data_IF_251808009212
#
_entry.id   IF_251808009212
#
_cell.length_a   1.000
_cell.length_b   1.000
_cell.length_c   1.000
_cell.angle_alpha   90.00
_cell.angle_beta   90.00
_cell.angle_gamma   90.00
#
_symmetry.space_group_name_H-M   'P 1'
#
loop_
_entity.id
_entity.type
_entity.pdbx_description
1 polymer ?
#
# COMPACT_ATOMS: atom_id res chain seq x y z
N UNK A 1 -8.80 18.82 1.88
CA UNK A 1 -9.88 17.79 1.95
C UNK A 1 -8.75 16.37 2.70
N UNK A 2 -9.54 15.74 3.02
CA UNK A 2 -9.26 14.32 3.79
C UNK A 2 -9.26 13.50 2.79
N UNK A 3 -8.63 12.44 2.05
CA UNK A 3 -8.21 11.48 1.24
C UNK A 3 -7.50 10.21 1.54
N UNK A 4 -8.50 9.30 1.40
CA UNK A 4 -7.71 7.98 1.82
C UNK A 4 -7.89 7.07 0.63
N UNK A 5 -6.44 6.36 0.36
CA UNK A 5 -6.71 5.52 -0.60
C UNK A 5 -6.00 4.23 0.24
N UNK A 6 -7.17 3.23 -0.43
CA UNK A 6 -7.13 1.63 0.24
C UNK A 6 -6.34 1.11 -0.91
N UNK A 7 -5.37 0.13 -0.35
CA UNK A 7 -4.57 -0.16 -1.96
C UNK A 7 -4.36 -2.06 -1.34
N UNK A 8 -4.22 -2.68 -2.19
CA UNK A 8 -4.66 -4.02 -2.20
C UNK A 8 -3.02 -4.39 -1.51
N UNK A 9 -1.80 -4.03 -2.12
CA UNK A 9 -0.63 -4.21 -1.49
C UNK A 9 0.20 -3.12 -1.19
N UNK A 10 1.59 -3.46 -0.26
CA UNK A 10 2.53 -2.36 -0.83
C UNK A 10 3.57 -2.42 -2.01
N UNK A 11 3.17 -3.41 -2.30
CA UNK A 11 4.90 -4.04 -3.18
C UNK A 11 4.35 -3.16 -4.45
N UNK A 12 6.01 -2.78 -4.80
CA UNK A 12 5.60 -1.31 -6.19
C UNK A 12 5.64 -2.14 -7.83
N UNK A 13 4.28 -2.45 -7.91
CA UNK A 13 4.08 -2.70 -9.09
C UNK A 13 3.50 -1.09 -9.54
N UNK A 14 3.28 -1.03 -11.00
CA UNK A 14 3.20 -0.22 -11.95
C UNK A 14 1.79 1.06 -11.29
N UNK A 15 0.74 0.12 -11.10
CA UNK A 15 -0.36 0.64 -10.75
C UNK A 15 -0.17 1.61 -8.90
N UNK A 16 0.46 0.78 -8.04
CA UNK A 16 1.06 1.41 -6.82
C UNK A 16 1.98 2.46 -6.65
N UNK A 17 3.01 2.43 -8.04
CA UNK A 17 3.73 3.59 -7.85
C UNK A 17 2.73 5.08 -8.32
N UNK A 18 1.97 4.67 -9.14
CA UNK A 18 0.93 5.93 -9.91
C UNK A 18 0.14 6.38 -8.47
N UNK A 19 -0.40 5.52 -7.51
CA UNK A 19 -1.04 6.02 -6.81
C UNK A 19 0.10 6.52 -5.24
N UNK A 20 0.99 6.47 -4.94
CA UNK A 20 2.45 6.98 -4.37
C UNK A 20 2.79 8.42 -5.20
N UNK A 21 2.71 8.45 -6.34
CA UNK A 21 3.46 10.08 -7.26
C UNK A 21 1.81 10.65 -6.65
N UNK A 22 0.72 10.49 -7.18
CA UNK A 22 -0.19 11.22 -7.12
C UNK A 22 -0.90 11.57 -5.55
N UNK A 23 -0.39 10.77 -4.29
CA UNK A 23 -0.74 10.77 -3.21
C UNK A 23 0.29 11.65 -2.73
N UNK A 24 1.81 11.90 -2.80
CA UNK A 24 2.53 13.24 -2.98
C UNK A 24 1.86 14.57 -3.67
N UNK A 25 1.88 14.19 -4.91
CA UNK A 25 0.99 15.59 -5.43
C UNK A 25 0.06 16.04 -5.00
N UNK A 26 -0.74 15.58 -4.16
CA UNK A 26 -2.02 15.68 -3.35
C UNK A 26 -1.70 16.41 -2.05
N UNK A 27 -0.52 15.84 -1.26
CA UNK A 27 0.20 16.53 -0.16
C UNK A 27 0.41 17.83 -0.58
N UNK A 28 1.25 17.91 -1.97
CA UNK A 28 1.64 18.91 -2.32
C UNK A 28 0.34 20.29 -2.85
N UNK A 29 -0.71 19.71 -2.82
CA UNK A 29 -1.55 20.75 -3.17
C UNK A 29 -2.56 21.11 -1.99
N UNK A 30 -2.18 20.41 -0.43
CA UNK A 30 -2.65 20.95 0.18
C UNK A 30 -3.33 20.12 1.16
N UNK A 31 -3.60 19.09 0.59
CA UNK A 31 -4.43 18.08 0.99
C UNK A 31 -4.08 17.10 2.22
N UNK A 32 -5.31 16.34 2.91
CA UNK A 32 -4.05 15.36 4.17
C UNK A 32 -4.32 13.93 3.32
N UNK A 33 -3.38 13.55 3.41
CA UNK A 33 -3.35 11.83 2.32
C UNK A 33 -3.24 10.77 3.24
N UNK A 34 -3.82 9.44 3.46
CA UNK A 34 -3.43 8.76 4.56
C UNK A 34 -3.63 7.95 3.01
N UNK A 35 -2.55 6.92 3.28
CA UNK A 35 -2.72 5.11 1.97
C UNK A 35 -2.32 4.43 3.38
N UNK A 36 -3.84 3.18 3.30
CA UNK A 36 -4.38 1.69 3.81
C UNK A 36 -3.68 1.19 2.99
N UNK A 37 -2.93 -0.34 3.79
CA UNK A 37 -2.06 -1.11 3.31
C UNK A 37 -2.55 -2.34 3.92
N UNK A 38 -3.16 -3.66 3.24
CA UNK A 38 -3.08 -4.75 3.95
C UNK A 38 -1.95 -5.90 4.78
N UNK A 39 -1.85 -5.97 6.02
CA UNK A 39 -0.49 -6.93 6.29
C UNK A 39 -1.37 -8.27 6.09
N UNK A 40 -2.13 -8.82 5.55
CA UNK A 40 -2.69 -9.77 4.89
C UNK A 40 -3.36 -9.57 3.29
N UNK A 41 -2.54 -10.53 3.13
CA UNK A 41 -2.92 -9.98 1.13
C UNK A 41 -3.74 -10.70 1.30
N UNK A 42 -4.78 -10.62 0.27
CA UNK A 42 -5.90 -10.78 -0.21
C UNK A 42 -5.81 -11.96 -1.29
N UNK A 43 -6.59 -13.01 -1.13
CA UNK A 43 -6.53 -14.12 -1.28
C UNK A 43 -7.02 -14.15 -2.90
N UNK A 44 -6.11 -14.29 -3.90
CA UNK A 44 -5.91 -14.78 -4.80
C UNK A 44 -6.34 -15.39 -5.39
N UNK A 45 -7.31 -15.72 -6.83
CA UNK A 45 -8.11 -17.07 -7.39
C UNK A 45 -6.64 -17.74 -7.74
N UNK A 46 -6.96 -19.38 -6.98
CA UNK A 46 -5.91 -20.38 -7.22
C UNK A 46 -4.13 -20.14 -6.96
N UNK A 47 -4.48 -18.62 -5.88
CA UNK A 47 -3.15 -19.17 -4.86
C UNK A 47 -2.77 -19.92 -3.80
N UNK A 48 -1.59 -20.45 -3.86
CA UNK A 48 -0.89 -20.96 -2.86
C UNK A 48 -1.24 -20.29 -1.28
N UNK A 49 -1.48 -21.22 -0.15
CA UNK A 49 -1.73 -20.80 1.21
C UNK A 49 0.14 -20.32 0.93
N UNK A 50 1.42 -20.68 0.69
CA UNK A 50 2.94 -20.38 0.71
C UNK A 50 3.04 -19.20 -0.21
N UNK A 51 2.36 -18.91 -1.55
CA UNK A 51 1.93 -17.24 -1.98
C UNK A 51 2.08 -16.60 -1.07
N UNK A 52 0.68 -16.50 -0.41
CA UNK A 52 -0.33 -15.96 0.37
C UNK A 52 1.04 -15.02 1.67
N UNK A 53 1.43 -16.29 2.29
CA UNK A 53 2.09 -15.87 3.06
C UNK A 53 3.47 -14.99 3.18
N UNK A 54 4.31 -15.58 1.90
CA UNK A 54 5.17 -14.55 1.44
C UNK A 54 4.84 -13.25 1.24
N UNK A 55 3.57 -12.89 0.27
CA UNK A 55 2.80 -11.82 0.26
C UNK A 55 3.23 -10.60 1.08
N UNK A 56 1.88 -11.59 2.31
CA UNK A 56 1.98 -11.10 3.85
C UNK A 56 3.18 -10.61 4.47
N UNK A 57 4.21 -11.29 4.50
CA UNK A 57 5.45 -10.92 4.99
C UNK A 57 5.98 -9.82 4.55
N UNK A 58 5.77 -9.90 2.98
CA UNK A 58 6.60 -8.33 2.08
C UNK A 58 6.03 -7.20 2.23
N UNK A 59 4.42 -7.35 2.80
CA UNK A 59 3.50 -5.93 2.88
C UNK A 59 4.63 -5.58 4.44
N UNK A 60 4.44 -6.48 5.37
CA UNK A 60 4.71 -6.03 6.74
C UNK A 60 6.42 -5.53 6.72
N UNK A 61 7.57 -6.46 6.56
CA UNK A 61 8.52 -6.64 6.76
C UNK A 61 9.76 -5.61 5.89
N UNK A 62 9.26 -5.70 4.68
CA UNK A 62 10.33 -5.08 3.43
C UNK A 62 9.71 -3.31 3.38
N UNK A 63 11.06 -2.51 3.79
CA UNK A 63 11.35 -1.10 3.92
C UNK A 63 11.53 -0.95 2.52
N UNK A 64 10.98 -0.57 1.51
CA UNK A 64 11.27 -0.15 0.33
C UNK A 64 11.43 1.31 0.16
N UNK A 65 13.19 1.78 0.20
CA UNK A 65 13.63 3.00 0.03
C UNK A 65 13.40 3.79 -1.00
N UNK A 66 12.66 2.92 -2.28
CA UNK A 66 12.74 3.54 -3.56
C UNK A 66 12.00 4.57 -3.62
N UNK A 67 11.02 5.10 -2.53
CA UNK A 67 10.43 6.24 -2.79
C UNK A 67 9.76 6.94 -1.74
N UNK A 68 10.58 8.42 -2.08
CA UNK A 68 9.97 9.37 -0.87
C UNK A 68 8.73 9.85 -0.89
N UNK A 69 8.17 9.10 0.25
CA UNK A 69 6.69 9.27 0.29
C UNK A 69 6.61 10.58 1.47
N UNK A 70 5.55 11.45 1.40
CA UNK A 70 4.98 12.71 2.05
C UNK A 70 4.10 12.37 2.82
N UNK A 71 3.53 11.50 2.42
CA UNK A 71 2.07 11.14 2.52
C UNK A 71 2.63 9.75 4.08
N UNK A 72 1.04 9.95 5.01
CA UNK A 72 0.98 8.13 5.79
C UNK A 72 0.85 7.14 5.19
N UNK A 73 1.64 5.71 5.70
CA UNK A 73 1.21 4.37 5.14
C UNK A 73 1.05 3.97 6.40
N UNK A 74 -0.78 3.51 6.64
CA UNK A 74 -0.93 2.90 7.61
C UNK A 74 -1.18 1.41 7.14
N UNK A 75 -0.15 0.67 7.82
CA UNK A 75 -0.50 -1.21 7.73
C UNK A 75 -1.77 -1.43 8.64
N UNK A 76 -2.45 -2.30 7.81
CA UNK A 76 -3.79 -2.94 8.80
C UNK A 76 -4.04 -4.23 8.74
N UNK A 77 -4.46 -4.70 9.56
CA UNK A 77 -4.31 -6.14 9.77
C UNK A 77 -5.35 -6.67 8.17
N UNK A 78 -6.35 -6.72 7.98
CA UNK A 78 -7.27 -6.57 7.07
C UNK A 78 -7.80 -5.60 6.34
N UNK A 79 -8.67 -5.90 5.24
CA UNK A 79 -9.24 -4.79 4.62
C UNK A 79 -10.49 -5.55 4.27
N UNK A 80 -11.00 -6.03 4.90
CA UNK A 80 -12.79 -6.76 4.49
C UNK A 80 -13.75 -5.74 3.63
#
# INVERSE_FOLDING_TARGET
>A
MKINFILPFKRMTGGIRVIYTYANYLIDQGHDVVCYVPMISYRGRNQTIFYRIKASLGNTLKNDNWFDKKFDLKRIPVVS
#
